data_IF_745217714341
#
_entry.id   IF_745217714341
#
_cell.length_a   1.000
_cell.length_b   1.000
_cell.length_c   1.000
_cell.angle_alpha   90.00
_cell.angle_beta   90.00
_cell.angle_gamma   90.00
#
_symmetry.space_group_name_H-M   'P 1'
#
loop_
_entity.id
_entity.type
_entity.pdbx_description
1 polymer ?
#
# COMPACT_ATOMS: atom_id res chain seq x y z
N UNK A 1 7.86 -5.99 75.59
CA UNK A 1 7.67 -6.15 74.10
C UNK A 1 7.22 -4.13 73.73
N UNK A 2 8.08 -3.54 73.57
CA UNK A 2 7.95 -2.05 73.38
C UNK A 2 7.44 -1.64 72.56
N UNK A 3 6.20 -1.04 72.42
CA UNK A 3 5.24 -0.03 71.96
C UNK A 3 6.17 0.58 70.04
N UNK A 4 7.34 1.26 70.76
CA UNK A 4 8.12 1.71 69.84
C UNK A 4 9.18 0.07 68.71
N UNK A 5 8.56 -0.93 69.78
CA UNK A 5 8.84 -1.82 68.30
C UNK A 5 7.93 -2.15 67.42
N UNK A 6 6.75 -1.91 67.72
CA UNK A 6 5.69 -2.39 67.15
C UNK A 6 5.45 -1.30 65.84
N UNK A 7 5.68 -0.14 66.64
CA UNK A 7 5.49 1.01 65.35
C UNK A 7 6.52 0.65 64.57
N UNK A 8 7.90 -0.15 64.11
CA UNK A 8 9.03 0.11 63.49
C UNK A 8 8.12 -1.02 63.21
N UNK A 9 7.58 -2.28 63.52
CA UNK A 9 7.37 -3.31 62.78
C UNK A 9 6.29 -2.79 61.68
N UNK A 10 5.53 -2.45 61.90
CA UNK A 10 4.32 -1.66 61.02
C UNK A 10 4.50 -0.99 59.82
N UNK A 11 5.90 -0.35 60.40
CA UNK A 11 6.25 0.90 59.23
C UNK A 11 7.13 -0.03 58.32
N UNK A 12 7.99 -0.84 58.74
CA UNK A 12 8.67 -2.11 57.62
C UNK A 12 7.73 -2.36 56.76
N UNK A 13 6.20 -3.49 57.72
CA UNK A 13 5.77 -3.79 56.69
C UNK A 13 4.70 -2.93 55.92
N UNK A 14 4.57 -1.69 55.82
CA UNK A 14 3.83 -0.82 55.12
C UNK A 14 4.77 -0.50 53.87
N UNK A 15 6.09 -0.12 54.30
CA UNK A 15 7.15 0.09 53.27
C UNK A 15 7.29 -1.22 52.20
N UNK A 16 7.54 -2.09 52.72
CA UNK A 16 7.40 -3.48 51.66
C UNK A 16 6.07 -3.55 51.20
N UNK A 17 4.93 -3.45 51.84
CA UNK A 17 3.88 -3.26 50.68
C UNK A 17 3.92 -2.36 50.17
N UNK A 18 4.27 -1.08 50.26
CA UNK A 18 4.30 -0.23 48.96
C UNK A 18 5.34 -0.35 47.89
N UNK A 19 6.21 -1.09 48.44
CA UNK A 19 7.67 -1.77 47.34
C UNK A 19 6.74 -3.03 46.54
N UNK A 20 6.05 -3.87 46.95
CA UNK A 20 5.97 -4.72 46.36
C UNK A 20 4.64 -4.20 45.48
N UNK A 21 3.63 -3.44 45.77
CA UNK A 21 2.66 -2.20 44.69
C UNK A 21 3.29 -1.98 43.79
N UNK A 22 3.89 -0.83 44.50
CA UNK A 22 5.18 -0.29 42.90
C UNK A 22 5.93 -1.30 41.79
N UNK A 23 5.98 -2.72 42.32
CA UNK A 23 6.85 -3.59 41.88
C UNK A 23 5.27 -4.17 40.32
N UNK A 24 4.61 -4.36 40.99
CA UNK A 24 3.57 -5.15 40.31
C UNK A 24 3.36 -4.01 38.96
N UNK A 25 2.62 -2.54 39.61
CA UNK A 25 2.40 -1.33 38.82
C UNK A 25 3.28 -1.28 37.40
N UNK A 26 4.78 -1.76 38.18
CA UNK A 26 5.68 -1.42 37.07
C UNK A 26 5.85 -2.57 35.67
N UNK A 27 5.59 -3.87 36.40
CA UNK A 27 5.24 -4.60 35.77
C UNK A 27 4.69 -5.64 34.85
N UNK A 28 3.06 -4.55 35.44
CA UNK A 28 1.89 -4.47 34.54
C UNK A 28 2.04 -3.47 33.49
N UNK A 29 2.73 -2.34 33.52
CA UNK A 29 3.47 -1.52 32.94
C UNK A 29 3.94 -1.74 31.93
N UNK A 30 5.15 -2.63 32.25
CA UNK A 30 6.69 -2.74 31.04
C UNK A 30 6.30 -3.25 30.17
N UNK A 31 5.37 -4.18 29.14
CA UNK A 31 5.57 -4.21 28.21
C UNK A 31 4.81 -2.98 27.17
N UNK A 32 4.22 -1.72 27.87
CA UNK A 32 3.76 -0.84 26.85
C UNK A 32 4.93 0.02 27.30
N UNK A 33 5.68 -0.02 28.22
CA UNK A 33 6.79 0.45 28.30
C UNK A 33 7.96 0.41 27.42
N UNK A 34 7.80 -1.36 27.01
CA UNK A 34 8.79 -1.43 26.15
C UNK A 34 8.65 -1.31 24.56
N UNK A 35 7.09 -1.03 23.94
CA UNK A 35 6.54 -0.72 23.10
C UNK A 35 6.77 0.51 22.93
N UNK A 36 6.54 1.64 23.76
CA UNK A 36 6.89 2.89 23.41
C UNK A 36 8.41 3.22 23.13
N UNK A 37 9.46 2.51 23.59
CA UNK A 37 10.77 2.21 23.59
C UNK A 37 10.99 2.37 22.55
N UNK A 38 10.64 1.14 21.75
CA UNK A 38 10.77 0.60 20.47
C UNK A 38 10.42 1.49 19.59
N UNK A 39 9.10 1.79 19.31
CA UNK A 39 8.46 3.08 18.83
C UNK A 39 9.74 3.73 18.76
N UNK A 40 10.20 4.85 20.13
CA UNK A 40 10.81 5.71 19.96
C UNK A 40 12.59 5.49 19.05
N UNK A 41 13.08 4.69 19.52
CA UNK A 41 13.97 4.16 19.04
C UNK A 41 13.81 4.02 17.25
N UNK A 42 12.41 3.39 16.55
CA UNK A 42 12.43 3.51 14.65
C UNK A 42 12.60 5.01 15.01
N UNK A 43 11.65 5.90 15.71
CA UNK A 43 11.85 7.10 15.33
C UNK A 43 13.30 7.99 15.30
N UNK A 44 13.87 7.41 15.71
CA UNK A 44 15.28 8.01 16.03
C UNK A 44 15.09 9.34 17.17
N UNK A 45 14.59 8.56 18.15
CA UNK A 45 14.26 9.88 19.46
C UNK A 45 15.12 9.23 20.47
N UNK A 46 16.02 8.27 20.55
CA UNK A 46 16.69 7.83 21.36
C UNK A 46 18.34 7.83 21.18
N UNK A 47 18.46 8.52 22.32
CA UNK A 47 20.57 8.41 21.72
C UNK A 47 20.92 7.37 21.88
N UNK A 48 22.52 7.06 21.22
CA UNK A 48 23.08 5.46 21.84
C UNK A 48 23.58 5.12 23.76
N UNK A 49 23.79 6.43 24.24
CA UNK A 49 24.10 6.66 25.65
C UNK A 49 22.73 6.54 27.14
N UNK A 50 21.64 6.36 26.51
CA UNK A 50 20.71 6.50 26.90
C UNK A 50 19.86 4.72 26.39
N UNK A 51 20.06 4.36 25.12
CA UNK A 51 19.82 3.25 24.93
C UNK A 51 20.03 1.65 25.97
N UNK A 52 21.37 1.94 26.09
CA UNK A 52 21.69 0.77 27.34
C UNK A 52 21.05 1.25 28.75
N UNK A 53 20.84 2.79 29.18
CA UNK A 53 20.16 2.15 30.20
C UNK A 53 18.72 2.23 30.04
N UNK A 54 17.77 2.58 29.21
CA UNK A 54 16.23 2.11 29.21
C UNK A 54 16.62 0.29 28.56
N UNK A 55 17.20 -0.13 28.02
CA UNK A 55 17.74 -1.75 28.14
C UNK A 55 17.70 -2.35 29.42
N UNK A 56 18.33 -1.51 30.36
CA UNK A 56 18.81 -2.16 31.45
C UNK A 56 17.14 -2.03 32.82
N UNK A 57 16.59 -0.63 31.87
CA UNK A 57 15.48 0.01 33.36
C UNK A 57 13.92 -0.79 32.54
N UNK A 58 14.08 -1.42 31.23
CA UNK A 58 12.95 -1.57 31.10
C UNK A 58 13.16 -3.39 30.47
N UNK A 59 14.21 -3.73 31.46
CA UNK A 59 14.71 -5.44 31.53
C UNK A 59 14.67 -5.57 29.68
N UNK A 60 15.43 -5.59 29.04
CA UNK A 60 15.42 -6.02 27.76
C UNK A 60 16.54 -6.46 27.52
N UNK A 61 16.20 -8.18 27.11
CA UNK A 61 17.19 -8.93 26.60
C UNK A 61 17.43 -9.10 25.21
N UNK A 62 17.96 -7.73 24.88
CA UNK A 62 18.62 -7.72 22.92
C UNK A 62 19.93 -7.38 23.55
N UNK A 63 21.22 -8.07 23.66
CA UNK A 63 22.52 -7.96 23.53
C UNK A 63 23.52 -8.66 22.06
N UNK A 64 22.63 -8.17 20.87
CA UNK A 64 23.68 -9.23 19.81
C UNK A 64 24.58 -8.09 19.56
N UNK A 65 25.80 -8.94 18.36
CA UNK A 65 26.24 -7.99 18.04
C UNK A 65 25.61 -6.73 16.65
N UNK A 66 24.85 -7.35 15.82
CA UNK A 66 23.94 -6.94 14.59
C UNK A 66 22.19 -6.99 15.10
N UNK A 67 21.90 -5.88 14.78
CA UNK A 67 20.53 -6.28 14.76
C UNK A 67 19.61 -5.86 13.20
N UNK A 68 18.54 -5.80 13.06
CA UNK A 68 17.99 -5.72 11.90
C UNK A 68 16.73 -5.38 11.99
N UNK A 69 15.56 -4.61 10.47
CA UNK A 69 14.27 -4.32 11.29
C UNK A 69 14.04 -4.98 10.18
N UNK A 70 12.40 -5.81 10.29
CA UNK A 70 11.45 -6.04 8.89
C UNK A 70 10.27 -5.30 9.35
N UNK A 71 9.73 -5.05 7.81
CA UNK A 71 8.51 -4.48 8.19
C UNK A 71 7.31 -5.40 7.45
N UNK A 72 6.11 -6.20 8.16
CA UNK A 72 5.26 -6.72 7.21
C UNK A 72 4.26 -5.87 7.08
N UNK A 73 3.75 -5.59 5.81
CA UNK A 73 2.78 -5.18 5.08
C UNK A 73 1.62 -5.99 4.60
N UNK A 74 0.74 -6.10 5.73
CA UNK A 74 -0.86 -6.81 5.09
C UNK A 74 -1.57 -6.05 4.30
N UNK A 75 -2.03 -6.85 2.99
CA UNK A 75 -2.93 -5.54 2.08
C UNK A 75 -4.59 -5.72 2.48
N UNK A 76 -4.71 -4.04 2.27
CA UNK A 76 -6.41 -4.44 2.77
C UNK A 76 -7.46 -4.66 1.75
N UNK A 77 -6.53 -4.77 0.39
CA UNK A 77 -7.77 -4.99 -0.70
C UNK A 77 -7.47 -6.19 -0.85
N UNK A 78 -6.57 -7.22 -0.74
CA UNK A 78 -7.40 -8.76 -0.51
C UNK A 78 -7.23 -8.93 0.94
N UNK A 79 -8.44 -9.69 1.22
CA UNK A 79 -8.97 -9.75 2.47
C UNK A 79 -10.25 -10.57 1.62
N UNK A 80 -10.02 -11.98 2.66
CA UNK A 80 -10.98 -13.06 2.35
C UNK A 80 -12.75 -12.24 2.82
N UNK A 81 -13.46 -13.45 1.98
CA UNK A 81 -14.86 -12.87 2.32
C UNK A 81 -15.51 -13.19 3.62
N UNK A 82 -16.04 -11.80 4.02
CA UNK A 82 -16.65 -11.95 5.37
C UNK A 82 -15.70 -11.65 6.51
N UNK A 83 -14.32 -11.16 6.04
CA UNK A 83 -13.34 -10.88 7.17
C UNK A 83 -13.06 -9.46 7.35
N UNK A 84 -12.99 -8.71 8.54
CA UNK A 84 -12.15 -7.63 8.52
C UNK A 84 -11.08 -7.30 8.36
N UNK A 85 -10.34 -6.54 7.44
CA UNK A 85 -9.20 -6.25 7.34
C UNK A 85 -7.97 -5.99 9.07
N UNK A 86 -9.07 -5.42 9.69
CA UNK A 86 -8.20 -4.92 11.03
C UNK A 86 -7.68 -6.65 11.49
N UNK A 87 -8.82 -7.26 11.98
CA UNK A 87 -8.63 -8.80 12.29
C UNK A 87 -7.66 -9.42 11.74
N UNK A 88 -7.33 -9.36 10.26
CA UNK A 88 -6.45 -10.06 9.49
C UNK A 88 -5.36 -9.26 9.58
N UNK A 89 -4.45 -8.13 9.51
CA UNK A 89 -3.68 -7.71 10.31
C UNK A 89 -3.25 -8.24 11.47
N UNK A 90 -4.32 -8.32 12.45
CA UNK A 90 -3.64 -9.11 14.03
C UNK A 90 -3.81 -10.30 13.98
N UNK A 91 -4.30 -11.12 13.24
CA UNK A 91 -3.75 -12.80 13.12
C UNK A 91 -2.74 -13.04 12.73
N UNK A 92 -2.21 -11.93 11.21
CA UNK A 92 -0.98 -12.11 10.99
C UNK A 92 -0.27 -11.38 11.68
N UNK A 93 -0.41 -10.61 12.66
CA UNK A 93 0.98 -9.95 13.49
C UNK A 93 1.11 -11.25 14.82
N UNK A 94 0.17 -11.98 15.36
CA UNK A 94 -0.19 -12.87 15.86
C UNK A 94 0.73 -14.01 15.64
N UNK A 95 0.15 -14.66 14.37
CA UNK A 95 1.48 -15.89 13.58
C UNK A 95 2.53 -15.39 13.18
N UNK A 96 2.80 -13.81 13.21
CA UNK A 96 4.67 -13.64 13.36
C UNK A 96 4.90 -14.21 14.37
N UNK A 97 4.47 -13.87 15.99
CA UNK A 97 5.05 -13.85 17.00
C UNK A 97 5.07 -15.20 17.65
N UNK A 98 4.06 -16.03 16.79
CA UNK A 98 4.10 -17.69 17.44
C UNK A 98 5.08 -18.42 16.17
N UNK A 99 5.36 -17.96 14.59
CA UNK A 99 6.19 -18.35 14.47
C UNK A 99 7.64 -18.11 13.51
N UNK A 100 8.07 -16.83 13.48
CA UNK A 100 9.01 -15.95 13.51
C UNK A 100 10.00 -15.90 14.41
N UNK A 101 9.21 -15.14 15.41
CA UNK A 101 9.25 -14.77 16.64
C UNK A 101 9.97 -15.94 17.83
N UNK A 102 9.72 -17.36 17.71
CA UNK A 102 10.24 -18.12 17.97
C UNK A 102 11.66 -19.05 17.17
N UNK A 103 11.42 -18.60 15.99
CA UNK A 103 13.26 -18.70 15.42
C UNK A 103 14.00 -17.84 15.77
N UNK A 104 13.66 -16.57 15.81
CA UNK A 104 14.66 -15.06 15.94
C UNK A 104 14.04 -14.72 17.56
N UNK A 105 15.36 -14.35 17.86
CA UNK A 105 15.35 -13.25 19.10
C UNK A 105 14.99 -12.08 18.73
N UNK A 106 13.79 -11.65 18.70
CA UNK A 106 13.39 -10.35 18.46
C UNK A 106 11.81 -9.49 19.26
N UNK A 107 11.96 -8.97 18.95
CA UNK A 107 10.74 -7.93 19.24
C UNK A 107 9.42 -7.51 17.84
N UNK A 108 8.16 -8.02 18.49
CA UNK A 108 7.23 -7.78 17.46
C UNK A 108 6.41 -6.60 17.73
N UNK A 109 5.82 -5.66 17.06
CA UNK A 109 4.78 -4.90 17.29
C UNK A 109 4.37 -4.06 16.12
N UNK A 110 3.20 -3.70 16.19
CA UNK A 110 2.32 -2.85 15.20
C UNK A 110 2.74 -1.68 15.49
N UNK A 111 3.08 -0.70 14.05
CA UNK A 111 3.02 0.52 14.03
C UNK A 111 2.37 1.45 12.49
N UNK A 112 1.97 1.77 12.43
CA UNK A 112 1.39 2.82 11.48
C UNK A 112 0.73 1.94 10.25
N UNK A 113 -0.15 0.95 11.04
CA UNK A 113 -0.67 0.02 10.23
C UNK A 113 0.15 -1.32 9.56
N UNK A 114 1.18 -1.67 9.92
CA UNK A 114 2.29 -2.31 10.04
C UNK A 114 2.65 -3.39 11.04
N UNK A 115 3.00 -4.40 10.91
CA UNK A 115 3.69 -5.41 11.74
C UNK A 115 5.50 -5.20 11.59
N UNK A 116 5.96 -4.72 12.93
CA UNK A 116 7.42 -5.09 12.80
C UNK A 116 7.83 -5.96 13.51
N UNK A 117 9.29 -6.07 13.04
CA UNK A 117 9.66 -7.50 13.88
C UNK A 117 11.33 -6.81 13.68
N UNK A 118 11.60 -6.28 15.34
CA UNK A 118 13.09 -6.07 15.36
C UNK A 118 13.86 -7.61 15.99
N UNK A 119 14.89 -7.30 15.37
CA UNK A 119 15.35 -8.83 15.15
C UNK A 119 17.05 -8.37 16.32
N UNK A 120 17.23 -9.72 16.84
CA UNK A 120 18.93 -9.60 16.98
C UNK A 120 19.75 -10.88 16.01
N UNK A 121 20.60 -10.06 15.17
CA UNK A 121 21.51 -11.30 14.97
C UNK A 121 23.00 -11.64 15.16
N UNK A 122 23.59 -12.63 15.11
CA UNK A 122 24.79 -13.44 15.39
C UNK A 122 26.02 -12.79 14.42
N UNK A 123 25.82 -12.97 13.08
CA UNK A 123 26.53 -12.33 12.06
C UNK A 123 25.57 -11.18 10.92
N UNK A 124 26.43 -10.89 10.50
CA UNK A 124 25.71 -9.77 9.64
C UNK A 124 25.09 -10.45 8.18
N UNK A 125 25.75 -11.48 7.78
CA UNK A 125 25.22 -12.56 6.84
C UNK A 125 23.77 -13.38 7.29
N UNK A 126 23.45 -12.99 8.55
CA UNK A 126 22.36 -14.14 8.97
C UNK A 126 21.00 -13.10 8.62
N UNK A 127 21.39 -12.34 8.30
CA UNK A 127 20.16 -11.71 7.81
C UNK A 127 19.34 -11.96 5.99
N UNK A 128 20.34 -12.64 5.32
CA UNK A 128 20.10 -13.65 4.38
C UNK A 128 19.30 -14.59 4.72
N UNK A 129 19.26 -15.45 5.79
CA UNK A 129 18.40 -16.26 6.59
C UNK A 129 17.05 -16.32 7.24
N UNK A 130 17.32 -14.90 7.56
CA UNK A 130 16.12 -14.17 8.45
C UNK A 130 15.06 -13.92 6.94
N UNK A 131 15.75 -13.25 5.84
CA UNK A 131 15.15 -13.15 4.26
C UNK A 131 14.72 -14.04 4.29
N UNK A 132 14.95 -15.48 4.01
CA UNK A 132 14.05 -16.58 3.57
C UNK A 132 13.11 -16.53 4.57
N UNK A 133 13.58 -17.14 5.94
CA UNK A 133 12.13 -17.20 7.09
C UNK A 133 11.16 -16.42 6.60
N UNK A 134 11.05 -14.62 6.70
CA UNK A 134 9.99 -13.68 5.83
C UNK A 134 9.45 -14.24 4.75
N UNK A 135 10.35 -14.68 3.71
CA UNK A 135 9.27 -15.14 2.51
C UNK A 135 8.86 -15.88 2.77
N UNK A 136 8.91 -17.23 2.97
CA UNK A 136 8.73 -18.44 3.75
C UNK A 136 7.29 -18.32 4.57
N UNK A 137 7.27 -17.66 5.33
CA UNK A 137 5.99 -16.84 6.11
C UNK A 137 5.32 -15.83 5.48
N UNK A 138 5.43 -15.00 4.12
CA UNK A 138 4.62 -14.65 3.31
C UNK A 138 3.61 -15.44 2.42
N UNK A 139 4.61 -16.40 1.71
CA UNK A 139 3.84 -17.44 0.98
C UNK A 139 3.24 -18.44 2.28
N UNK A 140 3.49 -18.44 3.26
CA UNK A 140 2.58 -19.46 3.72
C UNK A 140 1.13 -18.83 4.61
N UNK A 141 1.51 -17.43 5.15
CA UNK A 141 0.14 -16.17 5.04
C UNK A 141 -0.79 -16.72 3.99
N UNK A 142 -0.41 -16.52 2.70
CA UNK A 142 -1.17 -16.40 1.63
C UNK A 142 -2.01 -17.87 1.43
N UNK A 143 -1.16 -19.40 1.31
CA UNK A 143 -1.27 -20.39 1.68
C UNK A 143 -2.82 -20.71 2.52
N UNK A 144 -2.73 -20.23 3.91
CA UNK A 144 -3.38 -20.76 4.85
C UNK A 144 -4.56 -19.67 5.03
N UNK A 145 -4.10 -18.57 5.77
CA UNK A 145 -5.38 -17.72 5.72
C UNK A 145 -5.53 -16.83 4.87
N UNK A 146 -5.19 -16.63 3.61
CA UNK A 146 -5.61 -15.75 2.10
C UNK A 146 -4.96 -14.40 1.94
N UNK A 147 -3.85 -14.25 3.35
CA UNK A 147 -3.39 -13.36 3.79
C UNK A 147 -2.51 -12.40 2.91
N UNK A 148 -2.42 -11.37 1.76
CA UNK A 148 -1.50 -11.20 0.45
C UNK A 148 -0.69 -9.67 2.06
N UNK A 149 0.30 -10.86 2.21
CA UNK A 149 1.19 -9.85 3.31
C UNK A 149 2.69 -9.64 2.25
N UNK A 150 3.45 -8.59 2.17
CA UNK A 150 5.01 -8.00 2.06
C UNK A 150 5.95 -7.67 2.95
N UNK A 151 6.54 -8.44 3.16
CA UNK A 151 7.87 -8.31 4.89
C UNK A 151 9.20 -7.30 3.54
N UNK A 152 9.29 -6.26 4.29
CA UNK A 152 10.36 -5.34 3.69
C UNK A 152 11.75 -5.48 4.66
N UNK A 153 12.62 -5.88 4.33
CA UNK A 153 14.09 -6.18 5.57
C UNK A 153 14.72 -5.05 5.39
N UNK A 154 15.09 -4.61 6.38
CA UNK A 154 16.06 -3.22 6.40
C UNK A 154 17.48 -3.69 6.05
N UNK A 155 18.48 -2.87 6.31
CA UNK A 155 19.57 -3.11 6.41
C UNK A 155 20.42 -3.20 7.58
N UNK A 156 21.17 -4.17 7.91
CA UNK A 156 22.16 -4.24 9.50
C UNK A 156 22.43 -3.22 9.56
N UNK A 157 22.33 -3.42 11.41
CA UNK A 157 23.19 -2.31 12.03
C UNK A 157 23.97 -2.94 13.17
N UNK A 158 24.78 -2.73 13.35
CA UNK A 158 25.60 -2.89 14.91
C UNK A 158 25.60 -2.62 15.94
N UNK A 159 24.33 -1.56 16.07
CA UNK A 159 23.76 -0.80 17.21
C UNK A 159 22.56 -0.80 17.15
N UNK A 160 21.53 -1.00 18.16
CA UNK A 160 20.37 -0.71 18.26
C UNK A 160 20.06 0.91 18.48
N UNK A 161 20.72 1.30 18.35
CA UNK A 161 20.44 3.13 18.29
C UNK A 161 20.47 3.30 17.32
N UNK A 162 20.78 2.38 16.22
CA UNK A 162 20.92 2.88 14.71
C UNK A 162 20.16 2.15 14.28
N UNK A 163 18.78 1.93 14.54
CA UNK A 163 18.07 1.06 14.04
C UNK A 163 16.52 1.75 12.99
N UNK A 164 17.05 3.03 13.35
CA UNK A 164 16.18 2.95 12.68
C UNK A 164 16.45 3.98 11.11
N UNK A 165 17.77 3.54 10.79
CA UNK A 165 18.19 3.31 9.18
C UNK A 165 17.89 1.90 8.61
N UNK A 166 17.48 0.78 9.92
CA UNK A 166 17.09 -0.61 9.13
C UNK A 166 15.84 -0.38 9.14
N UNK A 167 14.99 0.47 9.82
CA UNK A 167 13.71 0.68 9.67
C UNK A 167 13.32 1.44 8.34
N UNK A 168 13.65 2.36 8.31
CA UNK A 168 13.60 2.93 7.17
C UNK A 168 13.96 2.64 6.11
N UNK A 169 15.15 1.59 5.46
CA UNK A 169 15.25 0.57 4.51
C UNK A 169 14.18 -0.68 4.63
N UNK A 170 13.37 -0.79 5.60
CA UNK A 170 12.61 -1.72 5.72
C UNK A 170 11.58 -1.41 5.15
N UNK A 171 10.89 -0.52 5.53
CA UNK A 171 10.04 0.57 4.83
C UNK A 171 9.87 0.66 3.39
N UNK A 172 11.46 1.32 2.77
CA UNK A 172 11.51 1.55 1.74
C UNK A 172 11.25 -0.07 0.85
N UNK A 173 12.04 -0.91 1.42
CA UNK A 173 11.49 -2.23 0.63
C UNK A 173 10.45 -2.82 0.43
N UNK A 174 9.45 -2.52 1.52
CA UNK A 174 8.13 -2.83 1.17
C UNK A 174 7.44 -1.83 0.07
N UNK A 175 7.79 -0.41 -0.27
CA UNK A 175 7.17 0.14 -0.89
C UNK A 175 7.31 -0.33 -2.80
N UNK A 176 8.71 -1.41 -2.39
CA UNK A 176 9.16 -1.67 -4.03
C UNK A 176 7.77 -3.29 -4.20
N UNK A 177 6.71 -3.52 -3.29
CA UNK A 177 6.24 -4.51 -3.94
C UNK A 177 5.34 -4.24 -5.41
N UNK A 178 5.14 -2.73 -5.48
CA UNK A 178 4.37 -2.46 -6.54
C UNK A 178 5.35 -3.23 -7.97
N UNK A 179 6.46 -3.17 -8.13
CA UNK A 179 7.53 -3.72 -8.84
C UNK A 179 8.05 -5.11 -8.78
N UNK A 180 8.28 -5.37 -7.66
CA UNK A 180 8.69 -7.03 -7.81
C UNK A 180 7.48 -7.68 -7.38
N UNK A 181 6.04 -7.65 -6.86
CA UNK A 181 5.20 -8.40 -6.36
C UNK A 181 5.29 -8.46 -5.18
N UNK A 182 3.66 -8.89 -4.70
CA UNK A 182 3.34 -9.63 -3.45
C UNK A 182 3.30 -10.82 -2.87
N UNK A 183 3.25 -11.35 -1.76
CA UNK A 183 3.36 -12.53 -0.95
C UNK A 183 5.14 -12.84 -0.86
N UNK A 184 5.93 -12.18 -0.80
CA UNK A 184 7.39 -11.90 -0.62
C UNK A 184 8.17 -11.11 0.40
N UNK A 185 9.45 -11.76 0.89
CA UNK A 185 10.26 -10.63 1.42
C UNK A 185 11.54 -9.86 0.15
N UNK A 186 11.14 -8.77 0.35
CA UNK A 186 12.07 -7.48 -0.24
C UNK A 186 13.00 -7.50 0.90
N UNK A 187 14.15 -7.29 0.40
CA UNK A 187 15.54 -7.00 0.87
C UNK A 187 16.28 -5.87 0.43
N UNK A 188 16.17 -5.08 1.00
CA UNK A 188 16.24 -3.56 0.41
C UNK A 188 17.79 -3.38 -0.17
N UNK A 189 18.94 -4.43 0.81
CA UNK A 189 20.59 -4.60 -0.09
C UNK A 189 20.25 -5.38 -1.06
N UNK A 190 19.37 -5.83 -1.16
CA UNK A 190 19.66 -6.75 -2.49
C UNK A 190 18.92 -5.60 -3.96
N UNK A 191 18.22 -4.91 -3.70
CA UNK A 191 17.83 -3.72 -4.64
C UNK A 191 18.88 -2.58 -4.57
N UNK A 192 19.65 -3.04 -5.91
CA UNK A 192 20.99 -2.69 -6.74
C UNK A 192 20.26 -1.14 -7.38
N UNK A 193 20.74 -0.07 -6.75
CA UNK A 193 20.02 1.47 -7.73
C UNK A 193 20.98 0.93 -9.18
N UNK A 194 19.98 0.41 -10.41
CA UNK A 194 20.26 0.43 -11.16
C UNK A 194 20.28 2.16 -11.80
N UNK A 195 21.81 2.31 -12.04
CA UNK A 195 21.85 4.02 -12.43
C UNK A 195 22.15 3.84 -14.36
N UNK A 196 20.75 3.53 -14.89
CA UNK A 196 20.89 3.51 -16.35
C UNK A 196 19.78 5.56 -16.05
N UNK A 197 20.42 5.98 -17.28
CA UNK A 197 19.63 7.33 -17.44
C UNK A 197 18.62 7.27 -17.83
N UNK A 198 17.54 7.50 -17.48
CA UNK A 198 15.72 7.31 -17.62
C UNK A 198 15.85 8.76 -19.01
N UNK A 199 16.31 8.27 -19.81
CA UNK A 199 15.48 8.92 -21.19
C UNK A 199 14.03 9.13 -20.99
N UNK A 200 12.97 10.48 -20.34
CA UNK A 200 11.84 9.89 -20.41
C UNK A 200 11.55 9.89 -22.03
N UNK A 201 10.08 9.46 -22.14
CA UNK A 201 10.04 9.42 -23.56
C UNK A 201 9.03 10.31 -23.93
N UNK A 202 8.81 11.55 -24.53
CA UNK A 202 7.63 11.91 -24.85
C UNK A 202 6.07 11.70 -24.78
N UNK A 203 5.90 12.58 -23.71
CA UNK A 203 4.44 12.37 -23.13
C UNK A 203 3.32 11.65 -23.66
N UNK A 204 2.92 12.07 -25.42
CA UNK A 204 1.69 12.20 -25.91
C UNK A 204 1.45 10.67 -26.60
N UNK A 205 2.42 9.99 -26.52
CA UNK A 205 2.30 8.28 -26.62
C UNK A 205 1.82 7.13 -26.27
N UNK A 206 1.37 7.81 -24.72
CA UNK A 206 1.45 6.79 -23.73
C UNK A 206 0.05 7.01 -23.60
N UNK A 207 -0.89 5.79 -23.37
CA UNK A 207 -2.11 5.47 -23.32
C UNK A 207 -3.15 5.96 -24.44
N UNK A 208 -2.70 6.22 -25.51
CA UNK A 208 -3.04 6.82 -26.84
C UNK A 208 -4.14 5.65 -27.12
N UNK A 209 -3.37 3.86 -27.35
CA UNK A 209 -4.48 2.81 -27.51
C UNK A 209 -5.19 2.38 -26.63
N UNK A 210 -5.41 3.01 -25.64
CA UNK A 210 -6.59 2.19 -24.63
C UNK A 210 -7.66 3.53 -24.76
N UNK A 211 -7.22 4.85 -24.93
CA UNK A 211 -8.34 6.25 -25.16
C UNK A 211 -9.15 5.77 -26.38
N UNK A 212 -7.98 5.09 -27.72
CA UNK A 212 -8.97 4.53 -28.96
C UNK A 212 -9.57 3.16 -28.68
N UNK A 213 -9.03 2.12 -27.43
CA UNK A 213 -9.84 1.23 -27.42
C UNK A 213 -11.33 1.66 -26.24
N UNK A 214 -11.30 2.67 -25.52
CA UNK A 214 -12.39 3.21 -24.63
C UNK A 214 -13.62 3.73 -26.16
N UNK A 215 -13.13 4.49 -27.07
CA UNK A 215 -13.84 5.17 -27.79
C UNK A 215 -14.48 4.45 -28.86
N UNK A 216 -13.61 3.23 -29.06
CA UNK A 216 -14.48 1.90 -29.87
C UNK A 216 -15.75 1.38 -28.96
N UNK A 217 -15.62 1.20 -27.38
CA UNK A 217 -16.29 0.46 -26.78
C UNK A 217 -16.36 -0.78 -26.22
N UNK A 218 -15.43 -1.65 -26.55
CA UNK A 218 -15.44 -3.02 -26.88
C UNK A 218 -14.68 -3.43 -25.91
N UNK A 219 -15.85 -3.76 -25.12
CA UNK A 219 -14.99 -4.39 -23.96
C UNK A 219 -13.74 -5.63 -23.33
N UNK A 220 -13.58 -6.27 -24.69
CA UNK A 220 -12.35 -7.47 -24.84
C UNK A 220 -11.44 -6.86 -24.63
N UNK A 221 -11.61 -5.75 -25.94
CA UNK A 221 -10.69 -4.81 -26.38
C UNK A 221 -9.65 -3.87 -25.54
N UNK A 222 -10.61 -3.33 -24.80
CA UNK A 222 -9.94 -2.50 -23.28
C UNK A 222 -9.49 -3.16 -22.53
N UNK A 223 -10.01 -4.73 -22.09
CA UNK A 223 -9.22 -5.39 -21.23
C UNK A 223 -7.86 -6.21 -21.57
N UNK A 224 -7.89 -6.07 -22.84
CA UNK A 224 -6.57 -6.68 -23.40
C UNK A 224 -5.52 -5.14 -23.71
N UNK A 225 -6.05 -4.26 -24.02
CA UNK A 225 -5.15 -2.83 -23.83
C UNK A 225 -4.71 -2.81 -22.42
N UNK A 226 -5.74 -2.71 -21.71
CA UNK A 226 -5.23 -2.70 -20.33
C UNK A 226 -4.51 -2.98 -19.72
N UNK A 227 -4.01 -4.64 -19.92
CA UNK A 227 -2.57 -5.66 -19.55
C UNK A 227 -2.14 -5.03 -20.05
N UNK A 228 -1.74 -4.75 -21.53
CA UNK A 228 -0.37 -4.79 -22.11
C UNK A 228 -0.01 -3.15 -21.80
N UNK A 229 -0.81 -2.41 -20.92
CA UNK A 229 -0.73 -1.01 -20.82
C UNK A 229 -0.02 -0.70 -19.29
N UNK A 230 -0.33 -2.18 -18.59
CA UNK A 230 0.24 -2.41 -16.79
C UNK A 230 1.66 -3.12 -17.35
N UNK A 231 1.52 -3.78 -18.44
CA UNK A 231 2.69 -4.92 -18.42
C UNK A 231 3.97 -3.63 -19.10
N UNK A 232 3.99 -2.63 -19.46
CA UNK A 232 4.73 -2.00 -20.11
C UNK A 232 5.00 -0.85 -19.36
N UNK A 233 3.88 -0.48 -18.26
CA UNK A 233 4.63 0.30 -16.98
C UNK A 233 5.33 -0.51 -16.27
N UNK A 234 4.99 -1.62 -16.10
CA UNK A 234 5.96 -2.88 -15.02
C UNK A 234 7.44 -2.84 -15.59
N UNK A 235 7.62 -3.02 -17.17
CA UNK A 235 9.28 -3.18 -17.69
C UNK A 235 9.70 -1.95 -17.83
N UNK A 236 8.71 -0.48 -18.11
CA UNK A 236 9.85 0.45 -17.80
C UNK A 236 9.81 1.19 -16.58
N UNK A 237 9.01 0.95 -15.53
CA UNK A 237 9.59 1.73 -14.21
C UNK A 237 10.51 0.75 -13.54
N UNK A 238 11.81 1.47 -12.97
CA UNK A 238 13.28 0.89 -12.77
C UNK A 238 13.33 1.23 -11.11
N UNK A 239 12.92 2.24 -10.91
CA UNK A 239 12.64 2.38 -9.41
C UNK A 239 10.82 2.70 -9.09
N UNK A 240 10.51 2.90 -7.41
CA UNK A 240 9.36 3.13 -6.94
C UNK A 240 8.83 4.63 -7.47
N UNK A 241 9.76 5.32 -7.66
CA UNK A 241 9.53 6.93 -8.08
C UNK A 241 9.69 7.36 -9.68
N UNK A 242 9.74 6.33 -10.14
CA UNK A 242 9.73 6.20 -12.10
C UNK A 242 8.15 5.65 -11.83
N UNK A 243 7.63 4.65 -11.34
CA UNK A 243 6.89 3.95 -11.46
C UNK A 243 5.65 4.84 -10.82
N UNK A 244 5.99 5.67 -9.88
CA UNK A 244 4.55 7.06 -8.92
C UNK A 244 4.88 7.61 -10.01
N UNK A 245 5.23 8.37 -10.39
CA UNK A 245 5.29 9.28 -11.69
C UNK A 245 4.53 8.62 -13.02
N UNK A 246 4.61 7.74 -13.41
CA UNK A 246 3.98 6.96 -14.08
C UNK A 246 2.86 6.35 -13.96
N UNK A 247 2.41 6.06 -13.15
CA UNK A 247 0.45 6.16 -12.54
C UNK A 247 0.05 7.83 -12.58
N UNK A 248 0.80 8.46 -11.89
CA UNK A 248 0.79 9.98 -11.73
C UNK A 248 -0.05 10.67 -12.94
N UNK A 249 0.71 10.23 -14.38
CA UNK A 249 0.97 10.82 -15.56
C UNK A 249 -0.21 10.31 -16.36
N UNK A 250 -0.78 8.07 -16.16
CA UNK A 250 -1.73 7.79 -16.18
C UNK A 250 -3.21 8.64 -15.55
N UNK A 251 -2.89 8.99 -14.36
CA UNK A 251 -4.23 9.23 -13.96
C UNK A 251 -4.53 10.69 -14.61
N UNK A 252 -3.51 11.37 -14.59
CA UNK A 252 -4.06 12.63 -15.51
C UNK A 252 -4.43 12.92 -16.29
N UNK A 253 -3.88 11.69 -17.59
CA UNK A 253 -4.16 11.67 -18.93
C UNK A 253 -5.87 10.88 -18.77
N UNK A 254 -6.45 10.07 -17.56
CA UNK A 254 -7.72 10.01 -17.71
C UNK A 254 -8.61 11.36 -16.99
N UNK A 255 -7.89 12.12 -16.07
CA UNK A 255 -8.73 13.61 -16.16
C UNK A 255 -8.67 14.14 -17.75
N UNK A 256 -7.62 14.17 -18.42
CA UNK A 256 -7.88 15.09 -19.77
C UNK A 256 -8.45 14.10 -20.27
N UNK A 257 -8.46 13.01 -20.65
CA UNK A 257 -9.38 12.05 -21.77
C UNK A 257 -11.24 12.49 -20.81
N UNK A 258 -11.60 12.38 -19.97
CA UNK A 258 -12.69 12.44 -19.50
C UNK A 258 -13.19 13.89 -19.19
N UNK A 259 -12.42 15.25 -19.25
CA UNK A 259 -12.78 16.45 -19.83
C UNK A 259 -13.12 16.73 -21.00
N UNK A 260 -11.89 16.39 -22.13
CA UNK A 260 -12.39 16.12 -23.62
C UNK A 260 -13.84 15.70 -23.80
N UNK A 261 -14.08 14.92 -22.85
CA UNK A 261 -15.36 14.02 -23.46
C UNK A 261 -16.54 14.66 -22.92
N UNK A 262 -16.68 15.66 -21.79
CA UNK A 262 -17.38 16.49 -20.96
C UNK A 262 -17.73 14.79 -19.81
N UNK A 263 -16.91 13.99 -19.66
CA UNK A 263 -17.04 13.42 -18.35
C UNK A 263 -16.71 14.05 -17.31
N UNK A 264 -17.13 13.84 -16.28
CA UNK A 264 -16.03 13.94 -15.06
C UNK A 264 -15.65 12.35 -14.44
N UNK A 265 -14.07 12.90 -14.33
CA UNK A 265 -13.58 11.31 -14.03
C UNK A 265 -13.59 11.02 -12.33
N UNK A 266 -14.34 11.38 -11.68
CA UNK A 266 -14.30 11.46 -10.36
C UNK A 266 -15.51 10.92 -9.99
N UNK A 267 -16.78 10.61 -10.69
CA UNK A 267 -17.57 9.68 -10.94
C UNK A 267 -17.47 8.22 -11.51
N UNK A 268 -15.71 7.83 -11.32
CA UNK A 268 -15.57 6.72 -11.73
C UNK A 268 -14.35 6.24 -10.94
N UNK A 269 -13.88 7.17 -9.62
CA UNK A 269 -13.26 6.44 -8.79
C UNK A 269 -13.61 5.51 -7.39
N UNK A 270 -14.88 5.07 -7.88
CA UNK A 270 -15.31 4.19 -6.90
C UNK A 270 -15.23 4.22 -5.30
N UNK A 271 -15.13 5.62 -4.86
CA UNK A 271 -14.83 5.81 -3.05
C UNK A 271 -13.32 6.10 -3.02
N UNK A 272 -12.45 6.35 -3.82
CA UNK A 272 -11.29 6.89 -4.11
C UNK A 272 -11.20 8.21 -4.12
N UNK A 273 -11.02 8.71 -2.38
CA UNK A 273 -10.44 9.98 -2.36
C UNK A 273 -9.11 10.89 -2.62
N UNK A 274 -8.68 9.69 -2.72
CA UNK A 274 -7.50 10.71 -3.14
C UNK A 274 -6.34 9.82 -4.03
N UNK A 275 -6.65 9.70 -5.31
CA UNK A 275 -6.57 9.08 -6.75
C UNK A 275 -4.53 9.27 -6.59
N UNK A 276 -4.26 9.95 -6.73
CA UNK A 276 -2.74 10.29 -6.58
C UNK A 276 -2.32 9.49 -5.48
N UNK A 277 -2.65 9.46 -4.35
CA UNK A 277 -1.70 8.51 -3.19
C UNK A 277 -2.51 7.25 -3.43
N UNK A 278 -3.39 7.17 -3.56
CA UNK A 278 -4.22 5.78 -3.26
C UNK A 278 -3.66 4.81 -4.55
N UNK A 279 -3.70 5.17 -5.46
CA UNK A 279 -3.82 4.38 -6.94
C UNK A 279 -2.41 3.97 -7.38
N UNK A 280 -0.93 4.52 -6.50
CA UNK A 280 0.18 4.23 -6.89
C UNK A 280 0.22 3.03 -5.49
N UNK A 281 -0.31 2.79 -4.54
CA UNK A 281 -0.12 2.46 -3.72
C UNK A 281 -0.96 0.83 -4.38
N UNK A 282 -1.77 0.51 -4.87
CA UNK A 282 -2.39 -0.71 -5.82
C UNK A 282 -1.22 -1.74 -6.06
N UNK A 283 -1.40 -2.92 -5.53
CA UNK A 283 -0.17 -3.99 -6.27
C UNK A 283 -0.84 -4.09 -7.91
N UNK A 284 -0.11 -4.52 -8.65
CA UNK A 284 -0.46 -5.02 -10.09
C UNK A 284 -1.99 -5.80 -10.43
N UNK A 285 -2.62 -6.94 -9.42
CA UNK A 285 -3.89 -7.61 -10.02
C UNK A 285 -4.86 -6.08 -9.21
N UNK A 286 -4.60 -5.37 -8.87
CA UNK A 286 -5.54 -4.67 -8.01
C UNK A 286 -6.12 -3.32 -8.90
N UNK A 287 -4.58 -2.63 -9.25
CA UNK A 287 -4.10 -1.81 -10.67
C UNK A 287 -5.00 -2.02 -11.91
N UNK A 288 -4.74 -3.33 -12.39
CA UNK A 288 -5.60 -4.13 -13.90
C UNK A 288 -6.80 -3.91 -13.52
N UNK A 289 -7.69 -4.35 -12.37
CA UNK A 289 -8.78 -4.83 -12.39
C UNK A 289 -9.39 -3.27 -12.33
N UNK A 290 -9.02 -2.05 -11.05
CA UNK A 290 -9.54 -1.00 -11.44
C UNK A 290 -9.44 0.02 -12.67
N UNK A 291 -8.72 -0.34 -12.94
CA UNK A 291 -8.09 0.48 -14.88
C UNK A 291 -8.89 -0.63 -15.85
N UNK A 292 -8.77 -1.52 -15.85
CA UNK A 292 -9.81 -2.10 -16.35
C UNK A 292 -11.40 -2.10 -16.23
N UNK A 293 -12.24 -1.78 -15.17
CA UNK A 293 -13.29 -1.24 -14.61
C UNK A 293 -13.72 0.04 -15.28
N UNK A 294 -12.90 1.00 -14.73
CA UNK A 294 -13.19 2.51 -15.04
C UNK A 294 -12.62 2.48 -16.34
N UNK A 295 -12.40 1.97 -17.18
CA UNK A 295 -12.20 2.46 -18.95
C UNK A 295 -13.55 1.51 -19.26
N UNK A 296 -13.91 0.33 -19.29
CA UNK A 296 -14.93 -0.01 -19.40
C UNK A 296 -16.43 0.40 -19.21
N UNK A 297 -16.43 1.10 -17.58
CA UNK A 297 -17.39 2.25 -17.91
C UNK A 297 -17.99 3.53 -18.93
N UNK A 298 -16.50 3.89 -18.60
CA UNK A 298 -15.88 5.15 -19.68
C UNK A 298 -16.46 4.53 -21.03
N UNK A 299 -16.44 3.49 -21.53
CA UNK A 299 -16.60 3.04 -23.34
C UNK A 299 -17.95 3.14 -23.31
N UNK A 300 -18.30 2.67 -21.88
CA UNK A 300 -20.34 2.50 -22.09
C UNK A 300 -20.72 3.95 -21.93
N UNK A 301 -20.26 4.62 -21.43
CA UNK A 301 -20.75 5.90 -21.25
C UNK A 301 -20.63 6.52 -22.32
N UNK A 302 -19.58 6.43 -23.34
CA UNK A 302 -19.83 7.12 -24.25
C UNK A 302 -20.63 6.42 -25.11
N UNK A 303 -20.97 5.39 -25.54
CA UNK A 303 -21.33 4.40 -26.43
C UNK A 303 -23.00 5.24 -26.11
N UNK A 304 -22.93 5.09 -24.85
CA UNK A 304 -24.61 6.13 -24.70
C UNK A 304 -24.94 7.19 -25.03
N UNK A 305 -23.81 7.71 -24.62
CA UNK A 305 -24.07 9.54 -25.58
C UNK A 305 -24.06 9.62 -26.59
N UNK A 306 -23.35 8.83 -27.70
CA UNK A 306 -23.29 8.91 -29.26
C UNK A 306 -24.47 8.48 -29.35
N UNK A 307 -25.29 6.98 -28.62
CA UNK A 307 -26.88 6.63 -29.13
C UNK A 307 -27.79 7.12 -29.11
N UNK A 308 -27.56 7.98 -27.91
CA UNK A 308 -28.31 8.85 -27.64
C UNK A 308 -28.66 10.53 -28.43
N UNK A 309 -27.49 10.49 -28.86
CA UNK A 309 -27.67 11.57 -29.68
C UNK A 309 -28.09 11.41 -31.23
N UNK A 310 -27.62 10.51 -31.57
CA UNK A 310 -27.92 9.89 -33.00
C UNK A 310 -29.71 9.50 -33.10
N UNK A 311 -29.78 9.24 -31.87
CA UNK A 311 -31.69 8.95 -31.90
C UNK A 311 -32.17 10.08 -31.75
N UNK A 312 -31.64 11.20 -30.99
CA UNK A 312 -32.52 12.21 -31.02
C UNK A 312 -32.53 13.37 -32.92
N UNK A 313 -31.26 13.18 -33.09
CA UNK A 313 -31.31 13.70 -34.57
C UNK A 313 -32.10 12.65 -35.52
N UNK A 314 -32.10 11.70 -35.03
CA UNK A 314 -32.80 10.54 -36.09
C UNK A 314 -34.31 11.50 -35.60
N UNK A 315 -35.26 11.43 -34.74
CA UNK A 315 -36.27 11.89 -33.95
C UNK A 315 -36.15 13.42 -34.85
N UNK A 316 -35.38 13.96 -34.75
CA UNK A 316 -35.53 15.29 -35.58
C UNK A 316 -35.03 15.47 -36.48
N UNK A 317 -35.10 14.35 -37.48
CA UNK A 317 -35.15 14.63 -38.87
C UNK A 317 -36.63 13.99 -38.91
N UNK A 318 -37.31 13.60 -38.15
CA UNK A 318 -38.76 12.60 -38.58
C UNK A 318 -39.39 13.69 -38.54
N UNK A 319 -39.46 14.57 -37.44
CA UNK A 319 -40.13 15.84 -37.12
C UNK A 319 -40.22 16.83 -38.63
N UNK A 320 -39.21 17.46 -39.07
CA UNK A 320 -39.10 18.44 -39.82
C UNK A 320 -39.53 17.62 -41.03
N UNK A 321 -39.29 16.27 -41.08
CA UNK A 321 -39.68 15.76 -42.47
C UNK A 321 -41.47 15.63 -42.24
N UNK A 322 -42.07 15.35 -41.11
CA UNK A 322 -43.84 15.34 -40.87
C UNK A 322 -44.01 17.17 -40.66
N UNK A 323 -43.50 18.35 -40.41
CA UNK A 323 -43.86 19.36 -40.53
C UNK A 323 -43.55 19.84 -41.95
N UNK A 324 -42.50 19.42 -42.88
CA UNK A 324 -42.41 20.33 -44.03
C UNK A 324 -42.56 19.68 -45.40
N UNK A 325 -43.18 18.20 -45.34
CA UNK A 325 -43.28 17.13 -46.21
C UNK A 325 -44.64 18.02 -47.44
N UNK A 326 -44.88 19.16 -47.51
CA UNK A 326 -45.58 19.68 -48.55
C UNK A 326 -44.62 20.73 -49.21
N UNK A 327 -43.32 21.15 -48.92
CA UNK A 327 -42.37 22.32 -49.26
C UNK A 327 -41.77 21.49 -50.16
N UNK A 328 -41.65 22.46 -51.07
CA UNK A 328 -40.80 21.86 -52.82
C UNK A 328 -39.56 22.12 -52.37
N UNK A 329 -38.99 22.61 -51.90
CA UNK A 329 -37.40 23.14 -51.10
C UNK A 329 -37.15 21.57 -50.00
N UNK A 330 -37.61 21.20 -49.73
CA UNK A 330 -37.01 20.14 -48.56
C UNK A 330 -36.25 18.71 -49.20
N UNK A 331 -34.92 19.10 -49.24
CA UNK A 331 -33.98 17.88 -49.29
C UNK A 331 -33.53 17.38 -48.30
N UNK A 332 -32.26 16.63 -48.18
CA UNK A 332 -31.65 15.92 -47.66
C UNK A 332 -30.87 17.21 -46.95
N UNK A 333 -30.16 17.74 -48.01
CA UNK A 333 -29.09 18.86 -47.72
C UNK A 333 -29.72 19.78 -46.56
N UNK A 334 -31.02 20.36 -46.89
CA UNK A 334 -31.59 21.04 -46.51
C UNK A 334 -31.88 20.47 -44.87
N UNK A 335 -31.96 19.50 -44.61
CA UNK A 335 -32.80 18.34 -43.61
C UNK A 335 -31.07 18.89 -42.76
N UNK A 336 -29.92 18.41 -43.65
CA UNK A 336 -28.58 18.38 -43.00
C UNK A 336 -28.69 19.81 -42.50
N UNK A 337 -28.46 20.61 -43.22
CA UNK A 337 -28.46 22.55 -42.64
C UNK A 337 -29.14 22.60 -41.66
N UNK A 338 -30.47 22.21 -41.27
CA UNK A 338 -31.21 22.81 -40.35
C UNK A 338 -30.36 22.14 -39.15
N UNK A 339 -30.14 20.68 -39.24
CA UNK A 339 -30.00 19.91 -37.78
C UNK A 339 -28.35 20.27 -37.67
N UNK A 340 -27.88 20.85 -38.77
CA UNK A 340 -26.30 21.43 -38.09
C UNK A 340 -25.46 19.68 -38.00
N UNK A 341 -25.44 19.05 -38.93
CA UNK A 341 -24.92 18.20 -39.51
C UNK A 341 -24.53 17.91 -40.68
N UNK A 342 -23.47 16.91 -41.27
CA UNK A 342 -22.94 17.23 -42.65
C UNK A 342 -22.97 15.61 -42.89
#
# INVERSE_FOLDING_TARGET
MCIRDRDTLDREREEKLNVTRLENYFNAALPVLQNNFFVSLIEGRVTEENCGKFFAAYQIDMKGPYYGCAVFHTSEHHVPDGMNPLLLAMSVEHEIKERLATEWKSRVFSYLGNTLMLIELSSEDAIVQFTDSCDRFCKWAYRVMGAVVTAGIGRVCDNMANIKTSYDGAREAVSYRVLYGTKRAINIAELAPKEQETTLQPEDTRMHDLFKAIHLGLKEEIEKVVVNEIEKLHSNAQTVSQYNLAIMEMVGAFYRFCANNFLDFNDHLHGIQNPYETIPQMDESTLTAWMQEVSVELGEQLKNARNSTSRRLVTDAQNLVRERYMEPDLSLDTICSVLGVS
#
